data_IF_154091975545
#
_entry.id   IF_154091975545
#
_cell.length_a   1.000
_cell.length_b   1.000
_cell.length_c   1.000
_cell.angle_alpha   90.00
_cell.angle_beta   90.00
_cell.angle_gamma   90.00
#
_symmetry.space_group_name_H-M   'P 1'
#
loop_
_entity.id
_entity.type
_entity.pdbx_description
1 polymer ?
#
# COMPACT_ATOMS: atom_id res chain seq x y z
N UNK A 1 -5.84 -16.31 -7.64
CA UNK A 1 -6.25 -15.34 -7.76
C UNK A 1 -7.33 -15.33 -8.54
N UNK A 2 -7.95 -16.46 -8.51
CA UNK A 2 -9.24 -16.80 -9.47
C UNK A 2 -10.44 -17.41 -8.63
N UNK A 3 -10.53 -17.07 -7.22
CA UNK A 3 -11.94 -17.27 -6.36
C UNK A 3 -12.50 -16.46 -6.36
N UNK A 4 -13.93 -16.12 -6.53
CA UNK A 4 -15.25 -15.30 -6.90
C UNK A 4 -15.88 -15.67 -5.80
N UNK A 5 -16.61 -14.31 -5.30
CA UNK A 5 -18.54 -14.87 -4.57
C UNK A 5 -19.00 -15.62 -5.12
N UNK A 6 -19.08 -16.68 -4.38
CA UNK A 6 -20.23 -17.54 -5.12
C UNK A 6 -19.28 -19.33 -5.21
N UNK A 7 -18.15 -18.85 -5.16
CA UNK A 7 -17.22 -20.69 -5.49
C UNK A 7 -17.70 -21.02 -4.24
N UNK A 8 -17.10 -22.36 -4.47
CA UNK A 8 -17.15 -23.65 -3.50
C UNK A 8 -15.15 -23.87 -3.33
N UNK A 9 -15.02 -23.98 -2.36
CA UNK A 9 -13.24 -23.53 -2.18
C UNK A 9 -13.65 -25.21 -1.16
N UNK A 10 -12.10 -25.95 -0.89
CA UNK A 10 -12.15 -27.42 -0.57
C UNK A 10 -10.55 -26.37 0.17
N UNK A 11 -10.23 -26.39 1.61
CA UNK A 11 -9.14 -25.88 2.20
C UNK A 11 -8.32 -26.82 2.79
N UNK A 12 -7.59 -27.30 3.21
CA UNK A 12 -6.72 -28.60 3.61
C UNK A 12 -5.94 -27.84 4.92
N UNK A 13 -5.92 -28.41 6.05
CA UNK A 13 -5.12 -28.94 6.99
C UNK A 13 -3.86 -27.89 6.62
N UNK A 14 -3.61 -27.22 7.57
CA UNK A 14 -2.35 -25.63 7.37
C UNK A 14 -2.65 -24.99 6.56
N UNK A 15 -2.96 -25.49 5.56
CA UNK A 15 -3.46 -24.03 4.38
C UNK A 15 -4.17 -22.84 5.14
N UNK A 16 -3.75 -21.44 4.47
CA UNK A 16 -4.56 -20.28 4.51
C UNK A 16 -5.53 -19.61 4.00
N UNK A 17 -6.60 -19.64 4.47
CA UNK A 17 -7.83 -19.47 4.23
C UNK A 17 -7.86 -18.03 3.20
N UNK A 18 -8.00 -18.59 1.53
CA UNK A 18 -7.72 -17.25 0.54
C UNK A 18 -8.84 -16.34 0.37
N UNK A 19 -10.05 -16.61 1.31
CA UNK A 19 -10.75 -15.17 1.34
C UNK A 19 -12.19 -15.30 2.20
N UNK A 20 -12.81 -14.35 2.74
CA UNK A 20 -13.94 -14.75 3.44
C UNK A 20 -14.75 -15.72 3.35
N UNK A 21 -15.03 -17.15 3.93
CA UNK A 21 -15.78 -17.79 3.72
C UNK A 21 -16.81 -18.76 4.84
N UNK A 22 -17.97 -18.83 4.03
CA UNK A 22 -19.27 -19.59 4.79
C UNK A 22 -18.44 -21.38 5.02
N UNK A 23 -18.90 -21.75 6.29
CA UNK A 23 -18.27 -23.03 6.43
C UNK A 23 -19.28 -24.20 6.17
N UNK A 24 -19.76 -24.94 5.18
CA UNK A 24 -20.60 -25.37 4.63
C UNK A 24 -20.53 -26.92 5.54
N UNK A 25 -19.48 -27.64 5.49
CA UNK A 25 -19.19 -28.81 5.83
C UNK A 25 -17.33 -29.05 6.03
N UNK A 26 -16.88 -30.13 7.56
CA UNK A 26 -15.16 -30.31 7.66
C UNK A 26 -15.74 -31.57 7.18
N UNK A 27 -14.07 -32.54 7.76
CA UNK A 27 -13.59 -33.66 8.02
C UNK A 27 -14.68 -33.94 9.02
N UNK A 28 -14.31 -33.13 10.53
CA UNK A 28 -15.67 -33.91 11.43
C UNK A 28 -17.18 -34.14 11.05
N UNK A 29 -17.36 -35.01 11.82
CA UNK A 29 -18.89 -35.20 11.64
C UNK A 29 -19.70 -34.43 12.77
N UNK A 30 -19.26 -33.43 13.42
CA UNK A 30 -20.21 -32.40 13.94
C UNK A 30 -20.14 -31.24 13.39
N UNK A 31 -19.16 -30.68 12.68
CA UNK A 31 -18.57 -29.83 11.39
C UNK A 31 -18.21 -28.94 12.21
N UNK A 32 -17.35 -29.21 13.35
CA UNK A 32 -15.98 -28.61 13.82
C UNK A 32 -15.29 -28.28 13.42
N UNK A 33 -14.58 -27.15 13.26
CA UNK A 33 -12.77 -26.89 12.84
C UNK A 33 -12.22 -25.57 13.48
N UNK A 34 -11.06 -26.29 13.63
CA UNK A 34 -10.08 -24.86 14.12
C UNK A 34 -9.08 -24.02 13.33
N UNK A 35 -9.13 -22.87 13.91
CA UNK A 35 -8.19 -22.33 13.01
C UNK A 35 -7.14 -20.90 13.82
N UNK A 36 -6.00 -20.85 13.24
CA UNK A 36 -4.81 -20.36 14.18
C UNK A 36 -5.64 -18.54 13.35
N UNK A 37 -5.85 -17.23 13.91
CA UNK A 37 -5.50 -16.38 13.66
C UNK A 37 -4.79 -15.06 14.00
N UNK A 38 -3.48 -15.92 14.39
CA UNK A 38 -2.45 -15.15 14.34
C UNK A 38 -1.71 -13.81 13.17
N UNK A 39 -2.03 -14.26 11.97
CA UNK A 39 -2.16 -13.38 11.38
C UNK A 39 -2.98 -11.90 11.06
N UNK A 40 -4.17 -11.97 12.53
CA UNK A 40 -5.36 -11.38 12.42
C UNK A 40 -5.46 -10.49 13.08
N UNK A 41 -5.26 -10.56 14.42
CA UNK A 41 -5.26 -10.29 15.83
C UNK A 41 -4.28 -10.69 16.57
N UNK A 42 -3.12 -11.75 15.91
CA UNK A 42 -1.95 -12.01 17.00
C UNK A 42 -2.26 -12.82 17.96
N UNK A 43 -3.07 -13.67 18.25
CA UNK A 43 -3.55 -14.68 19.13
C UNK A 43 -3.35 -16.28 18.66
N UNK A 44 -2.41 -16.48 19.18
CA UNK A 44 -1.59 -17.54 19.24
C UNK A 44 -2.57 -18.94 19.70
N UNK A 45 -3.50 -18.99 20.48
CA UNK A 45 -4.63 -20.00 20.21
C UNK A 45 -5.55 -19.93 19.21
N UNK A 46 -6.31 -21.66 19.40
CA UNK A 46 -6.65 -22.33 18.29
C UNK A 46 -7.83 -21.64 18.44
N UNK A 47 -9.08 -20.84 17.53
CA UNK A 47 -10.25 -20.67 18.00
C UNK A 47 -11.12 -21.98 17.07
N UNK A 48 -12.23 -22.26 18.29
CA UNK A 48 -13.31 -23.49 17.51
C UNK A 48 -13.89 -22.48 16.40
N UNK A 49 -14.48 -22.90 15.04
CA UNK A 49 -15.58 -22.87 14.53
C UNK A 49 -16.24 -23.74 13.69
N UNK A 50 -17.34 -23.55 13.63
CA UNK A 50 -18.65 -24.36 13.62
C UNK A 50 -19.32 -24.09 12.21
N UNK A 51 -19.66 -25.37 11.45
CA UNK A 51 -20.30 -25.28 10.44
C UNK A 51 -21.79 -25.20 10.35
N UNK A 52 -22.73 -25.23 9.17
CA UNK A 52 -24.08 -25.20 9.61
C UNK A 52 -24.69 -26.60 9.91
N UNK A 53 -25.47 -26.84 11.09
CA UNK A 53 -25.77 -28.26 10.88
C UNK A 53 -26.88 -28.99 9.93
N UNK A 54 -27.51 -28.08 9.26
CA UNK A 54 -27.84 -28.38 7.87
C UNK A 54 -27.09 -28.85 6.54
N UNK A 55 -25.86 -28.54 6.73
CA UNK A 55 -24.93 -29.04 6.18
C UNK A 55 -23.86 -29.70 6.11
N UNK A 56 -23.59 -29.87 7.32
CA UNK A 56 -22.05 -30.63 7.94
C UNK A 56 -22.33 -31.79 7.35
N UNK A 57 -23.65 -32.54 6.72
CA UNK A 57 -23.16 -34.05 5.80
C UNK A 57 -22.97 -33.84 4.77
N UNK A 58 -22.92 -32.53 4.15
CA UNK A 58 -22.47 -32.54 2.51
C UNK A 58 -21.01 -32.95 2.62
N UNK A 59 -20.41 -33.87 2.74
CA UNK A 59 -19.10 -34.18 2.35
C UNK A 59 -18.52 -34.56 0.76
N UNK A 60 -19.64 -35.25 -0.28
CA UNK A 60 -19.34 -36.02 -1.71
C UNK A 60 -19.86 -34.45 -2.15
N UNK A 61 -18.56 -34.75 -3.29
CA UNK A 61 -19.17 -33.48 -4.68
C UNK A 61 -20.66 -33.61 -5.21
N UNK A 62 -21.02 -34.89 -4.98
CA UNK A 62 -22.43 -35.40 -5.81
C UNK A 62 -23.36 -34.65 -4.84
N UNK A 63 -23.08 -34.67 -3.67
CA UNK A 63 -23.91 -33.67 -2.70
C UNK A 63 -23.88 -32.16 -2.57
N UNK A 64 -22.44 -31.70 -3.23
CA UNK A 64 -22.29 -30.14 -3.02
C UNK A 64 -23.38 -29.96 -4.05
N UNK A 65 -23.13 -30.61 -5.51
CA UNK A 65 -24.04 -29.87 -7.03
C UNK A 65 -25.67 -30.23 -6.32
N UNK A 66 -26.00 -30.86 -5.61
CA UNK A 66 -27.30 -31.24 -5.15
C UNK A 66 -27.76 -30.07 -4.55
N UNK A 67 -26.77 -29.16 -3.39
CA UNK A 67 -27.18 -28.22 -2.98
C UNK A 67 -27.61 -27.04 -3.32
N UNK A 68 -29.01 -26.55 -3.15
CA UNK A 68 -29.40 -25.10 -3.68
C UNK A 68 -29.78 -24.31 -2.36
N UNK A 69 -29.44 -23.13 -2.46
CA UNK A 69 -30.10 -22.03 -1.33
C UNK A 69 -29.26 -20.91 -1.95
N UNK A 70 -29.69 -19.89 -1.00
CA UNK A 70 -29.53 -18.77 -1.07
C UNK A 70 -28.29 -18.16 0.60
N UNK A 71 -27.41 -17.93 0.53
CA UNK A 71 -27.21 -17.18 1.85
C UNK A 71 -27.37 -15.47 1.56
N UNK A 72 -28.06 -14.70 2.49
CA UNK A 72 -28.46 -13.56 2.65
C UNK A 72 -27.15 -12.92 4.21
N UNK A 73 -27.05 -11.87 3.41
CA UNK A 73 -25.42 -11.74 4.46
C UNK A 73 -25.37 -9.70 4.27
N UNK A 74 -24.81 -9.38 5.58
CA UNK A 74 -25.10 -7.99 6.04
C UNK A 74 -23.48 -7.80 4.78
N UNK A 75 -23.77 -6.07 4.55
CA UNK A 75 -22.65 -5.40 3.75
C UNK A 75 -21.05 -5.73 4.08
N UNK A 76 -19.89 -5.89 3.43
CA UNK A 76 -18.71 -5.70 3.78
C UNK A 76 -18.45 -4.68 4.78
N UNK A 77 -18.06 -5.02 6.19
CA UNK A 77 -17.36 -4.49 7.36
C UNK A 77 -16.54 -4.14 7.89
N UNK A 78 -15.85 -3.80 8.77
CA UNK A 78 -14.52 -4.18 9.21
C UNK A 78 -14.34 -4.60 10.65
N UNK A 79 -15.61 -4.78 10.98
CA UNK A 79 -16.03 -5.81 12.46
C UNK A 79 -15.53 -7.04 12.02
N UNK A 80 -14.36 -7.63 12.74
CA UNK A 80 -13.70 -8.92 12.93
C UNK A 80 -14.73 -10.31 13.28
N UNK A 81 -14.94 -9.71 14.31
CA UNK A 81 -16.20 -11.07 15.74
C UNK A 81 -17.54 -10.27 15.04
N UNK A 82 -17.98 -9.55 14.30
CA UNK A 82 -19.78 -9.93 13.72
C UNK A 82 -19.86 -10.03 12.55
N UNK A 83 -20.67 -11.35 12.44
CA UNK A 83 -21.15 -11.49 11.04
C UNK A 83 -22.78 -11.47 11.19
N UNK A 84 -23.67 -11.53 10.39
CA UNK A 84 -24.99 -11.37 10.84
C UNK A 84 -25.26 -11.58 9.19
N UNK A 85 -26.06 -13.05 8.96
CA UNK A 85 -26.53 -13.49 7.80
C UNK A 85 -27.07 -14.25 8.21
N UNK A 86 -28.31 -15.44 7.03
CA UNK A 86 -28.80 -15.81 7.22
C UNK A 86 -28.87 -17.18 5.81
N UNK A 87 -28.80 -18.56 5.73
CA UNK A 87 -28.71 -19.41 5.11
C UNK A 87 -30.02 -19.56 4.90
N UNK A 88 -30.56 -19.76 3.18
CA UNK A 88 -31.63 -20.42 2.90
C UNK A 88 -31.78 -21.33 2.25
N UNK A 89 -31.76 -22.93 2.59
CA UNK A 89 -31.47 -24.17 1.78
C UNK A 89 -33.10 -24.57 0.97
N UNK A 90 -33.35 -24.92 0.25
CA UNK A 90 -34.63 -25.49 -0.73
C UNK A 90 -35.00 -26.80 0.47
N UNK A 91 -35.83 -26.10 1.33
CA UNK A 91 -36.90 -27.55 1.98
C UNK A 91 -36.30 -27.74 3.43
N UNK A 92 -35.36 -26.47 3.96
CA UNK A 92 -34.80 -26.26 5.09
C UNK A 92 -35.20 -24.78 6.04
N UNK A 93 -35.82 -24.74 7.14
CA UNK A 93 -35.90 -23.82 7.86
C UNK A 93 -34.40 -22.87 7.68
N UNK A 94 -35.01 -21.32 7.78
CA UNK A 94 -33.64 -20.84 7.37
C UNK A 94 -32.95 -20.45 8.62
N UNK A 95 -32.16 -20.94 8.49
CA UNK A 95 -30.39 -20.86 9.59
C UNK A 95 -29.67 -19.51 9.51
N UNK A 96 -29.69 -18.74 10.85
CA UNK A 96 -29.03 -17.60 10.65
C UNK A 96 -27.35 -17.94 11.10
N UNK A 97 -26.46 -17.37 10.55
CA UNK A 97 -25.38 -17.00 10.28
C UNK A 97 -24.74 -16.24 11.39
N UNK A 98 -23.59 -16.86 11.91
CA UNK A 98 -22.93 -15.95 12.95
C UNK A 98 -21.59 -15.72 12.70
N UNK A 99 -21.03 -14.62 12.83
CA UNK A 99 -18.67 -14.77 13.04
C UNK A 99 -18.77 -16.36 13.65
N UNK A 100 -18.89 -17.31 14.39
CA UNK A 100 -18.87 -18.50 14.74
C UNK A 100 -18.86 -19.72 13.13
N UNK A 101 -19.52 -19.43 12.19
CA UNK A 101 -19.71 -20.16 11.16
C UNK A 101 -18.97 -19.63 9.74
N UNK A 102 -17.83 -18.40 9.90
CA UNK A 102 -17.08 -18.08 8.82
C UNK A 102 -16.22 -18.32 9.38
N UNK A 103 -15.07 -18.51 8.01
CA UNK A 103 -13.59 -18.40 8.31
C UNK A 103 -13.28 -17.06 7.45
N UNK A 104 -12.15 -16.40 8.00
CA UNK A 104 -11.79 -14.83 7.76
C UNK A 104 -10.44 -15.32 6.64
N UNK A 105 -10.30 -14.43 5.89
CA UNK A 105 -9.10 -14.69 5.02
C UNK A 105 -8.17 -14.09 6.21
N UNK A 106 -6.77 -15.17 5.64
CA UNK A 106 -5.58 -14.49 6.89
C UNK A 106 -5.36 -15.46 7.63
N UNK A 107 -6.52 -16.62 8.46
CA UNK A 107 -6.53 -17.54 9.21
C UNK A 107 -5.99 -18.73 8.77
N UNK A 108 -5.13 -19.40 9.52
CA UNK A 108 -4.48 -20.41 8.74
C UNK A 108 -5.75 -21.62 9.98
N UNK A 109 -6.30 -23.08 8.92
CA UNK A 109 -6.29 -23.85 9.24
C UNK A 109 -5.46 -25.07 9.99
N UNK A 110 -6.20 -25.28 11.22
CA UNK A 110 -5.62 -26.34 11.55
C UNK A 110 -6.21 -27.11 12.37
N UNK A 111 -5.51 -28.78 12.88
CA UNK A 111 -6.18 -29.90 13.47
C UNK A 111 -7.56 -29.78 12.81
N UNK A 112 -7.71 -30.04 11.68
CA UNK A 112 -9.02 -30.09 10.60
C UNK A 112 -8.73 -30.78 9.05
N UNK A 113 -9.02 -32.33 8.56
CA UNK A 113 -8.28 -32.29 7.36
C UNK A 113 -8.50 -31.96 6.29
N UNK A 114 -9.58 -31.18 6.33
CA UNK A 114 -10.26 -30.42 5.17
C UNK A 114 -11.18 -29.71 5.74
N UNK A 115 -11.63 -28.62 4.96
CA UNK A 115 -12.81 -27.81 5.37
C UNK A 115 -13.79 -27.41 4.31
N UNK A 116 -14.47 -27.54 3.54
CA UNK A 116 -15.42 -26.73 2.35
C UNK A 116 -16.41 -25.81 2.71
N UNK A 117 -15.91 -24.50 2.36
CA UNK A 117 -16.48 -23.61 2.09
C UNK A 117 -16.94 -22.76 0.83
N UNK A 118 -18.10 -22.08 1.86
CA UNK A 118 -18.56 -20.95 0.34
C UNK A 118 -18.37 -19.83 0.84
N UNK A 119 -17.75 -18.92 -0.62
CA UNK A 119 -17.03 -17.66 -0.57
C UNK A 119 -17.57 -16.84 -0.61
N UNK A 120 -17.63 -15.68 0.39
CA UNK A 120 -18.80 -15.03 0.47
C UNK A 120 -17.84 -13.20 0.17
N UNK A 121 -16.73 -13.03 0.75
CA UNK A 121 -16.02 -11.85 0.54
C UNK A 121 -14.84 -11.96 0.32
N UNK A 122 -14.43 -11.16 -1.42
CA UNK A 122 -13.12 -11.75 -1.79
C UNK A 122 -12.24 -10.19 -1.79
N UNK A 123 -11.50 -9.98 -2.36
CA UNK A 123 -10.45 -8.89 -2.26
C UNK A 123 -10.18 -7.88 -1.42
N UNK A 124 -10.71 -6.65 -1.88
CA UNK A 124 -11.37 -5.73 -1.00
C UNK A 124 -11.79 -5.56 0.26
N UNK A 125 -12.98 -6.48 -0.70
CA UNK A 125 -14.24 -6.64 0.87
C UNK A 125 -14.29 -7.71 1.53
N UNK A 126 -12.56 -8.48 1.58
CA UNK A 126 -12.73 -9.04 3.19
C UNK A 126 -12.00 -8.46 3.99
N UNK A 127 -12.99 -9.21 5.66
CA UNK A 127 -12.42 -8.14 6.67
C UNK A 127 -10.92 -8.00 6.97
N UNK A 128 -10.07 -8.73 6.68
CA UNK A 128 -8.43 -8.60 6.63
C UNK A 128 -8.12 -7.06 5.45
N UNK A 129 -8.75 -6.77 4.51
CA UNK A 129 -8.19 -6.16 3.56
C UNK A 129 -8.75 -4.90 3.72
N UNK A 130 -10.35 -4.76 4.99
CA UNK A 130 -10.65 -3.43 5.44
C UNK A 130 -9.90 -2.82 6.71
N UNK A 131 -9.44 -4.14 7.30
CA UNK A 131 -8.09 -3.31 8.10
C UNK A 131 -7.33 -3.17 8.25
N UNK A 132 -6.69 -3.23 6.58
CA UNK A 132 -5.87 -2.72 5.87
C UNK A 132 -5.59 -1.20 5.90
N UNK A 133 -4.71 -0.80 6.25
CA UNK A 133 -4.29 0.17 5.82
C UNK A 133 -3.54 0.75 4.38
N UNK A 134 -4.23 1.63 3.48
CA UNK A 134 -3.35 2.17 2.42
C UNK A 134 -1.65 2.77 2.65
N UNK A 135 -1.14 1.57 2.07
CA UNK A 135 0.42 2.40 2.35
C UNK A 135 0.41 3.37 1.98
N UNK A 136 0.92 4.28 2.83
CA UNK A 136 1.93 5.66 2.76
C UNK A 136 2.55 5.60 2.11
N UNK A 137 2.43 6.73 1.02
CA UNK A 137 3.57 7.32 0.19
C UNK A 137 4.90 7.54 1.82
N UNK A 138 6.25 7.38 1.51
CA UNK A 138 6.87 7.58 2.86
C UNK A 138 8.13 8.35 2.40
N UNK A 139 8.57 9.61 2.71
CA UNK A 139 9.46 10.61 2.21
C UNK A 139 10.08 10.48 3.20
N UNK A 140 11.64 10.75 3.35
CA UNK A 140 12.87 10.91 4.23
C UNK A 140 12.93 12.17 4.31
N UNK A 141 13.74 12.45 5.47
CA UNK A 141 13.65 13.89 6.42
C UNK A 141 14.73 14.56 5.75
N UNK A 142 15.65 14.09 4.82
CA UNK A 142 16.57 14.62 4.01
C UNK A 142 16.07 15.11 3.01
N UNK A 143 15.22 14.68 2.48
CA UNK A 143 14.63 15.29 1.27
C UNK A 143 13.74 16.31 1.49
N UNK A 144 13.16 16.48 3.02
CA UNK A 144 12.45 17.78 3.51
C UNK A 144 13.17 18.79 3.82
N UNK A 145 14.65 18.03 4.03
CA UNK A 145 15.50 19.46 4.15
C UNK A 145 16.11 19.91 3.05
N UNK A 146 16.51 19.00 1.91
CA UNK A 146 17.09 19.05 0.86
C UNK A 146 15.89 20.56 -0.08
N UNK A 147 14.65 19.96 0.03
CA UNK A 147 13.57 21.08 -0.49
C UNK A 147 14.05 22.54 0.16
N UNK A 148 14.40 22.32 1.66
CA UNK A 148 14.21 23.70 2.23
C UNK A 148 15.65 24.69 1.65
N UNK A 149 16.74 23.85 1.44
CA UNK A 149 18.19 24.30 0.93
C UNK A 149 17.66 24.49 0.10
N UNK A 150 16.81 24.22 -1.29
CA UNK A 150 16.77 24.92 -2.78
C UNK A 150 16.03 25.80 -2.47
N UNK A 151 14.51 25.96 -1.70
CA UNK A 151 14.12 27.36 -1.58
C UNK A 151 15.08 28.39 -1.43
N UNK A 152 15.76 28.10 -0.23
CA UNK A 152 17.07 29.45 0.50
C UNK A 152 18.10 29.58 -0.71
N UNK A 153 18.52 28.54 -1.45
CA UNK A 153 19.23 28.82 -2.89
C UNK A 153 18.79 29.62 -4.01
N UNK A 154 17.43 29.02 -3.81
CA UNK A 154 16.52 30.56 -5.15
C UNK A 154 16.43 31.81 -4.21
N UNK A 155 16.34 31.84 -3.27
CA UNK A 155 15.97 33.14 -2.54
C UNK A 155 17.69 33.88 -2.89
N UNK A 156 18.86 33.35 -2.29
CA UNK A 156 19.60 33.60 -2.87
C UNK A 156 20.04 33.97 -4.34
N UNK A 157 19.50 33.10 -4.79
CA UNK A 157 19.71 33.94 -6.07
C UNK A 157 19.12 35.08 -6.72
N UNK A 158 18.01 35.15 -6.46
CA UNK A 158 16.97 36.24 -6.72
C UNK A 158 17.53 37.43 -6.07
N UNK A 159 17.94 37.71 -4.80
CA UNK A 159 18.35 38.38 -4.55
C UNK A 159 20.02 38.94 -4.82
N UNK A 160 20.92 38.22 -5.39
CA UNK A 160 22.07 38.48 -5.86
C UNK A 160 21.76 38.77 -7.34
N UNK A 161 20.82 38.02 -8.20
CA UNK A 161 19.96 39.08 -9.91
C UNK A 161 19.86 40.28 -9.57
N UNK A 162 19.14 40.67 -8.15
CA UNK A 162 18.48 42.04 -8.31
C UNK A 162 19.55 42.82 -8.44
N UNK A 163 20.61 42.25 -7.19
CA UNK A 163 21.59 43.60 -6.89
C UNK A 163 22.45 43.22 -7.88
N UNK A 164 22.83 42.57 -8.84
CA UNK A 164 23.73 42.59 -10.01
C UNK A 164 22.78 43.57 -10.90
N UNK A 165 21.51 43.52 -11.04
CA UNK A 165 20.53 44.15 -11.95
C UNK A 165 20.86 45.68 -11.73
N UNK A 166 20.81 46.24 -10.29
CA UNK A 166 20.83 47.61 -9.93
C UNK A 166 22.30 48.27 -10.16
N UNK A 167 23.45 47.21 -9.71
CA UNK A 167 24.69 47.60 -9.87
C UNK A 167 24.88 48.12 -11.25
N UNK A 168 24.71 47.21 -12.07
CA UNK A 168 24.53 47.19 -13.98
C UNK A 168 23.74 48.37 -14.11
N UNK A 169 22.63 48.67 -13.46
CA UNK A 169 21.84 50.44 -14.29
C UNK A 169 22.55 51.31 -13.70
N UNK A 170 23.13 51.53 -12.70
CA UNK A 170 23.70 51.77 -11.76
C UNK A 170 25.17 52.69 -12.94
N UNK A 171 25.79 51.63 -13.28
CA UNK A 171 27.27 51.61 -14.00
C UNK A 171 26.94 52.17 -15.53
N UNK A 172 25.50 51.48 -15.98
CA UNK A 172 25.28 52.02 -17.26
C UNK A 172 25.11 53.84 -17.65
N UNK A 173 24.30 54.38 -16.19
CA UNK A 173 24.05 55.89 -15.84
C UNK A 173 24.99 56.06 -16.03
N UNK A 174 26.16 56.26 -15.02
CA UNK A 174 27.22 56.55 -14.61
C UNK A 174 28.47 56.97 -15.91
N UNK A 175 28.49 55.96 -16.99
CA UNK A 175 29.26 55.69 -18.03
C UNK A 175 28.70 55.47 -19.39
N UNK A 176 28.10 56.93 -19.87
CA UNK A 176 27.86 57.36 -20.83
C UNK A 176 28.04 57.76 -21.94
N UNK A 177 30.00 57.39 -21.55
CA UNK A 177 31.09 57.87 -23.17
C UNK A 177 31.23 56.55 -24.10
N UNK A 178 30.58 55.49 -23.98
CA UNK A 178 30.99 54.14 -24.88
C UNK A 178 30.06 54.39 -26.16
N UNK A 179 30.60 55.40 -26.68
CA UNK A 179 30.40 55.79 -27.93
C UNK A 179 30.13 54.10 -29.13
N UNK A 180 31.20 53.17 -28.62
CA UNK A 180 31.42 51.70 -29.10
C UNK A 180 30.10 50.76 -28.96
N UNK A 181 29.16 51.19 -27.65
CA UNK A 181 28.24 49.92 -26.99
C UNK A 181 26.86 50.33 -27.37
N UNK A 182 26.27 49.77 -28.78
CA UNK A 182 25.13 50.80 -28.77
C UNK A 182 23.99 50.29 -27.99
N UNK A 183 23.72 49.67 -26.85
CA UNK A 183 22.94 49.67 -25.50
C UNK A 183 23.05 49.95 -24.72
N UNK A 184 23.73 51.11 -24.74
CA UNK A 184 23.89 52.16 -23.53
C UNK A 184 23.34 53.55 -23.63
N UNK A 185 22.17 53.56 -24.31
CA UNK A 185 21.56 54.89 -24.82
C UNK A 185 20.46 54.83 -23.81
N UNK A 186 20.22 55.30 -22.69
CA UNK A 186 18.86 55.76 -22.18
C UNK A 186 18.51 54.44 -21.69
N UNK A 187 17.71 54.90 -20.22
CA UNK A 187 17.11 53.72 -19.22
C UNK A 187 15.70 53.51 -19.62
N UNK A 188 16.24 52.22 -20.02
CA UNK A 188 14.39 51.54 -20.55
C UNK A 188 13.99 50.35 -19.20
N UNK A 189 13.07 49.99 -19.10
CA UNK A 189 12.04 49.37 -17.89
C UNK A 189 12.40 48.05 -18.32
N UNK A 190 12.51 47.45 -19.88
CA UNK A 190 12.43 46.57 -20.69
C UNK A 190 13.87 45.92 -20.40
N UNK A 191 15.00 46.85 -20.72
CA UNK A 191 15.98 46.70 -20.65
C UNK A 191 16.77 46.12 -19.32
N UNK A 192 16.48 47.01 -18.15
CA UNK A 192 16.76 46.20 -16.81
C UNK A 192 15.96 45.00 -16.61
N UNK A 193 15.04 44.45 -16.81
CA UNK A 193 14.55 43.50 -17.00
C UNK A 193 14.71 42.45 -17.75
N UNK A 194 15.11 42.20 -18.85
CA UNK A 194 16.56 41.30 -20.07
C UNK A 194 17.54 41.41 -19.08
N UNK A 195 18.48 42.64 -18.43
CA UNK A 195 18.94 42.49 -17.64
C UNK A 195 19.41 41.16 -16.59
N UNK A 196 18.13 41.64 -15.83
CA UNK A 196 17.66 40.64 -14.94
C UNK A 196 18.19 39.28 -15.08
N UNK A 197 17.25 38.77 -16.34
CA UNK A 197 17.20 37.70 -17.10
C UNK A 197 18.19 36.79 -17.34
N UNK A 198 19.08 37.62 -18.32
CA UNK A 198 20.46 37.99 -18.44
C UNK A 198 21.49 36.81 -17.10
N UNK A 199 20.92 37.85 -16.24
CA UNK A 199 21.75 37.30 -14.86
C UNK A 199 21.67 36.36 -14.25
N UNK A 200 20.24 36.06 -14.62
CA UNK A 200 19.85 34.49 -14.01
C UNK A 200 19.99 33.63 -14.93
N UNK A 201 20.45 33.70 -15.88
CA UNK A 201 20.69 32.75 -17.00
C UNK A 201 21.97 32.68 -16.51
N UNK A 202 22.74 33.37 -16.71
CA UNK A 202 24.23 33.09 -15.87
C UNK A 202 24.74 32.99 -14.72
N UNK A 203 23.86 33.02 -13.40
CA UNK A 203 23.75 32.19 -12.87
C UNK A 203 23.08 30.72 -12.17
N UNK A 204 22.74 30.47 -13.37
CA UNK A 204 22.01 29.22 -13.27
C UNK A 204 22.34 27.75 -12.73
N UNK A 205 23.81 27.96 -12.63
CA UNK A 205 24.48 26.94 -12.69
C UNK A 205 24.72 26.64 -11.03
N UNK A 206 24.18 28.11 -10.24
CA UNK A 206 24.10 27.80 -8.87
C UNK A 206 23.13 27.20 -8.60
N UNK A 207 22.04 26.61 -9.06
CA UNK A 207 20.97 25.47 -8.69
C UNK A 207 21.56 24.18 -9.11
N UNK A 208 21.82 23.28 -7.96
CA UNK A 208 22.24 22.36 -8.56
C UNK A 208 21.08 21.41 -8.98
N UNK A 209 20.86 21.28 -10.50
CA UNK A 209 19.77 20.50 -11.02
C UNK A 209 20.39 18.91 -10.74
N UNK A 210 21.57 18.42 -10.65
CA UNK A 210 22.15 17.14 -10.78
C UNK A 210 21.76 16.61 -8.73
N UNK A 211 21.29 17.60 -8.21
CA UNK A 211 21.24 17.44 -6.32
C UNK A 211 20.13 16.21 -6.19
N UNK A 212 18.66 16.01 -7.09
CA UNK A 212 17.93 14.77 -6.15
C UNK A 212 18.07 13.35 -7.10
N UNK A 213 19.17 13.81 -8.24
CA UNK A 213 19.06 12.54 -8.98
C UNK A 213 20.51 11.94 -8.59
N UNK A 214 21.37 12.86 -8.03
CA UNK A 214 22.70 12.17 -6.94
C UNK A 214 22.32 11.30 -5.74
N UNK A 215 20.84 12.45 -5.14
CA UNK A 215 20.43 11.76 -3.74
C UNK A 215 19.99 10.41 -3.97
N UNK A 216 19.02 9.98 -5.44
CA UNK A 216 18.11 8.89 -5.89
C UNK A 216 19.16 7.55 -5.76
N UNK A 217 20.27 7.75 -6.67
CA UNK A 217 21.27 7.14 -6.64
C UNK A 217 21.95 6.64 -5.70
N UNK A 218 22.29 7.52 -4.36
CA UNK A 218 22.98 7.03 -3.51
C UNK A 218 22.25 6.64 -2.48
N UNK A 219 21.03 6.45 -2.39
CA UNK A 219 19.65 6.15 -1.70
C UNK A 219 19.74 4.14 -2.47
N UNK A 220 19.48 4.26 -3.92
CA UNK A 220 19.43 2.88 -4.29
C UNK A 220 20.93 2.25 -4.19
N UNK A 221 22.01 2.78 -4.08
CA UNK A 221 23.13 1.90 -3.58
C UNK A 221 23.15 1.47 -2.43
N UNK A 222 22.71 2.31 -1.21
CA UNK A 222 22.69 2.15 -0.21
C UNK A 222 21.78 0.89 0.20
N UNK A 223 20.83 0.91 -0.81
CA UNK A 223 19.66 -0.12 -1.01
C UNK A 223 20.34 -1.92 -0.91
N UNK A 224 21.29 -1.52 -2.04
CA UNK A 224 21.57 -2.79 -2.67
C UNK A 224 22.88 -2.81 -1.43
N UNK A 225 23.41 -2.47 -1.08
CA UNK A 225 24.62 -2.99 -0.20
C UNK A 225 23.75 -3.62 1.54
N UNK A 226 22.69 -3.07 1.93
CA UNK A 226 21.60 -3.21 3.24
C UNK A 226 21.28 -4.59 2.45
N UNK A 227 20.73 -4.97 1.10
CA UNK A 227 20.18 -6.18 0.80
C UNK A 227 21.48 -7.00 0.82
N UNK A 228 22.43 -7.03 0.99
CA UNK A 228 23.59 -7.95 0.06
C UNK A 228 24.37 -7.91 2.06
N UNK A 229 24.09 -7.40 2.83
CA UNK A 229 24.02 -7.82 4.42
C UNK A 229 24.20 -8.85 5.10
N UNK A 230 25.31 -9.55 4.86
CA UNK A 230 25.30 -11.22 5.63
C UNK A 230 24.91 -10.76 7.42
N UNK A 231 25.26 -9.99 7.67
CA UNK A 231 24.90 -9.80 9.16
C UNK A 231 23.39 -9.65 9.61
N UNK A 232 22.73 -9.36 8.95
CA UNK A 232 21.22 -9.42 8.42
C UNK A 232 20.27 -10.52 7.70
N UNK A 233 21.44 -11.57 7.65
CA UNK A 233 20.68 -12.68 6.91
C UNK A 233 20.56 -13.55 8.00
N UNK A 234 18.74 -14.07 7.89
CA UNK A 234 18.40 -15.07 8.71
C UNK A 234 18.48 -16.67 8.55
N UNK A 235 19.67 -17.23 9.35
CA UNK A 235 19.81 -18.54 8.89
C UNK A 235 18.68 -19.35 8.79
N UNK A 236 17.65 -19.23 9.59
CA UNK A 236 16.75 -20.71 10.16
C UNK A 236 15.69 -20.63 8.85
N UNK A 237 15.57 -19.21 8.33
CA UNK A 237 14.50 -19.46 7.17
C UNK A 237 15.19 -19.45 5.76
N UNK A 238 16.71 -19.26 6.00
CA UNK A 238 17.51 -18.52 5.01
C UNK A 238 16.64 -17.63 3.85
N UNK A 239 16.70 -16.20 4.49
CA UNK A 239 15.69 -15.36 4.77
C UNK A 239 16.36 -14.17 4.16
N UNK A 240 17.11 -13.45 4.01
CA UNK A 240 17.78 -12.01 3.39
C UNK A 240 16.93 -10.94 3.69
N UNK A 241 17.28 -9.66 4.43
CA UNK A 241 16.44 -8.82 4.56
C UNK A 241 15.97 -7.55 3.90
N UNK A 242 15.13 -8.07 2.96
CA UNK A 242 14.44 -6.82 1.93
C UNK A 242 13.98 -5.78 1.98
N UNK A 243 15.22 -4.83 1.13
CA UNK A 243 14.69 -2.95 1.06
C UNK A 243 13.58 -2.99 0.65
N UNK A 244 12.32 -2.24 0.94
CA UNK A 244 11.29 -2.44 0.09
C UNK A 244 10.74 -0.95 -0.48
N UNK A 245 11.72 0.13 0.37
CA UNK A 245 11.17 0.87 0.40
C UNK A 245 12.93 2.31 0.12
N UNK A 246 13.10 2.35 -1.13
CA UNK A 246 14.31 3.50 -1.63
C UNK A 246 13.83 5.10 -1.20
#
# INVERSE_FOLDING_TARGET
RDVMVGDIVKVKDGDEIPADILIISTSEDQGECYIETANLDGETNLKIKQGVDSTCKVKGTAELLALSGCVEYEMPNRKLYNFDGNLNLDGVVKCPLDAKNILLRGSTLRNTEFVIGFVLFTGKESKLMMNTKKTPSKRSNMEKVVDKLVIVVFALLALMNTIMAILFDYWRVTNTNAWYVPFMAEFNAVDSALSWVTFLILFNNLVPISLYVTLELVKYWQGEIKDNDLAKYYEEKKAPCPFRTS
#
